data_IF_079366857895
#
_entry.id   IF_079366857895
#
_cell.length_a   1.000
_cell.length_b   1.000
_cell.length_c   1.000
_cell.angle_alpha   90.00
_cell.angle_beta   90.00
_cell.angle_gamma   90.00
#
_symmetry.space_group_name_H-M   'P 1'
#
loop_
_entity.id
_entity.type
_entity.pdbx_description
1 polymer ?
#
# COMPACT_ATOMS: atom_id res chain seq x y z
N UNK A 1 -10.59 -11.89 -0.83
CA UNK A 1 -8.45 -11.20 -1.19
C UNK A 1 -7.36 -11.85 -0.93
N UNK A 2 -6.31 -12.29 -1.24
CA UNK A 2 -5.14 -12.89 -0.94
C UNK A 2 -4.28 -11.72 -0.89
N UNK A 3 -3.36 -11.83 0.28
CA UNK A 3 -2.23 -10.93 0.93
C UNK A 3 -1.61 -11.73 1.30
N UNK A 4 0.08 -10.64 0.49
CA UNK A 4 1.10 -11.57 0.98
C UNK A 4 2.02 -10.25 1.46
N UNK A 5 2.95 -10.70 2.64
CA UNK A 5 4.09 -9.83 2.87
C UNK A 5 5.06 -10.01 2.77
N UNK A 6 6.03 -9.32 2.32
CA UNK A 6 7.58 -9.59 2.10
C UNK A 6 8.84 -8.13 2.82
N UNK A 7 9.73 -8.77 3.11
CA UNK A 7 10.30 -7.27 3.78
C UNK A 7 11.85 -7.49 2.89
N UNK A 8 12.54 -6.42 2.61
CA UNK A 8 13.54 -6.13 2.56
C UNK A 8 14.56 -5.87 3.22
N UNK A 9 15.42 -6.52 4.09
CA UNK A 9 16.43 -5.86 5.24
C UNK A 9 17.12 -4.82 4.87
N UNK A 10 18.02 -4.77 3.75
CA UNK A 10 19.15 -3.99 3.11
C UNK A 10 18.38 -2.62 2.67
N UNK A 11 16.95 -2.44 2.89
CA UNK A 11 16.46 -1.41 1.94
C UNK A 11 15.39 -0.87 3.19
N UNK A 12 15.21 -1.53 4.19
CA UNK A 12 14.21 -1.66 4.91
C UNK A 12 13.02 -1.15 4.24
N UNK A 13 12.20 -1.74 3.31
CA UNK A 13 10.94 -1.63 2.48
C UNK A 13 10.34 -2.89 2.75
N UNK A 14 8.65 -2.89 3.19
CA UNK A 14 8.04 -3.80 3.82
C UNK A 14 6.86 -3.59 2.46
N UNK A 15 6.58 -5.22 1.74
CA UNK A 15 6.32 -4.94 0.01
C UNK A 15 4.93 -6.05 0.65
N UNK A 16 3.65 -5.23 0.52
CA UNK A 16 2.44 -6.10 0.61
C UNK A 16 1.65 -6.31 -1.10
N UNK A 17 1.73 -7.54 -1.16
CA UNK A 17 0.89 -7.65 -2.72
C UNK A 17 -0.29 -8.05 -2.26
N UNK A 18 -1.23 -7.36 -2.95
CA UNK A 18 -2.83 -7.59 -2.87
C UNK A 18 -3.49 -8.28 -4.42
N UNK A 19 -4.56 -9.42 -4.34
CA UNK A 19 -4.67 -10.03 -5.49
C UNK A 19 -6.55 -10.08 -4.62
N UNK A 20 -7.34 -9.64 -6.05
CA UNK A 20 -8.51 -10.58 -6.05
C UNK A 20 -9.84 -9.33 -5.77
N UNK A 21 -10.89 -9.40 -5.10
CA UNK A 21 -11.35 -8.69 -5.45
C UNK A 21 -11.60 -7.41 -4.02
N UNK A 22 -11.25 -6.19 -4.13
CA UNK A 22 -11.05 -5.22 -3.39
C UNK A 22 -12.63 -4.67 -2.84
N UNK A 23 -13.04 -5.03 -1.78
CA UNK A 23 -14.19 -4.53 -1.31
C UNK A 23 -13.96 -4.05 -0.20
N UNK A 24 -15.11 -3.37 0.59
CA UNK A 24 -15.01 -2.58 1.78
C UNK A 24 -14.20 -3.46 3.08
N UNK A 25 -15.24 -4.67 3.18
CA UNK A 25 -14.60 -5.64 4.52
C UNK A 25 -13.13 -6.39 4.06
N UNK A 26 -12.74 -6.22 2.54
CA UNK A 26 -11.32 -6.58 2.25
C UNK A 26 -10.37 -5.56 2.55
N UNK A 27 -11.07 -4.08 2.40
CA UNK A 27 -9.87 -2.91 2.68
C UNK A 27 -9.73 -3.42 4.02
N UNK A 28 -11.19 -3.02 5.02
CA UNK A 28 -10.87 -3.34 6.79
C UNK A 28 -9.38 -4.52 7.01
N UNK A 29 -9.64 -5.56 6.91
CA UNK A 29 -9.04 -6.41 7.04
C UNK A 29 -7.25 -6.67 6.49
N UNK A 30 -7.36 -5.50 5.23
CA UNK A 30 -5.90 -5.04 4.93
C UNK A 30 -5.33 -3.81 5.84
N UNK A 31 -6.08 -3.28 6.45
CA UNK A 31 -5.72 -2.02 7.30
C UNK A 31 -5.54 -2.84 8.42
N UNK A 32 -6.17 -4.07 9.41
CA UNK A 32 -6.12 -4.86 10.29
C UNK A 32 -4.70 -5.31 10.19
N UNK A 33 -4.35 -6.15 8.86
CA UNK A 33 -2.92 -6.97 9.00
C UNK A 33 -2.10 -6.03 8.82
N UNK A 34 -1.95 -5.06 8.45
CA UNK A 34 -0.98 -4.61 7.62
C UNK A 34 -0.75 -3.62 8.89
N UNK A 35 -1.39 -2.85 9.47
CA UNK A 35 -0.79 -2.45 10.31
C UNK A 35 -0.34 -3.26 11.53
N UNK A 36 -0.99 -4.64 12.22
CA UNK A 36 -0.27 -6.01 12.85
C UNK A 36 1.62 -5.59 11.89
N UNK A 37 1.62 -6.06 10.83
CA UNK A 37 2.80 -6.54 10.50
C UNK A 37 3.49 -5.45 10.21
N UNK A 38 3.18 -3.71 9.81
CA UNK A 38 4.14 -2.81 9.91
C UNK A 38 4.71 -2.59 11.65
N UNK A 39 4.02 -3.13 12.32
CA UNK A 39 4.41 -3.12 13.76
C UNK A 39 5.52 -3.78 14.03
N UNK A 40 6.00 -4.49 13.60
CA UNK A 40 6.95 -5.54 13.54
C UNK A 40 7.94 -4.82 12.87
N UNK A 41 8.27 -3.84 11.38
CA UNK A 41 9.05 -3.43 10.79
C UNK A 41 9.47 -1.89 11.24
N UNK A 42 9.53 -1.11 12.08
CA UNK A 42 9.30 -0.12 12.62
C UNK A 42 10.39 0.95 11.41
N UNK A 43 9.76 2.12 11.07
CA UNK A 43 10.19 2.87 10.38
C UNK A 43 10.67 2.23 8.97
N UNK A 44 10.15 1.52 8.57
CA UNK A 44 9.79 1.09 7.02
C UNK A 44 9.26 1.36 6.31
N UNK A 45 9.64 1.72 5.25
CA UNK A 45 9.01 2.18 4.18
C UNK A 45 8.01 0.77 3.47
N UNK A 46 6.86 1.46 2.70
CA UNK A 46 6.28 0.58 2.15
C UNK A 46 5.87 0.92 0.47
N UNK A 47 5.60 -0.60 -0.02
CA UNK A 47 5.07 -1.02 -1.25
C UNK A 47 4.09 -1.74 -1.61
N UNK A 48 3.11 -1.00 -1.60
CA UNK A 48 1.23 -1.55 -1.66
C UNK A 48 1.21 -1.79 -3.26
N UNK A 49 1.20 -3.16 -3.49
CA UNK A 49 1.65 -3.30 -5.15
C UNK A 49 -0.01 -4.03 -5.34
N UNK A 50 -0.79 -3.33 -6.11
CA UNK A 50 -2.39 -3.16 -6.50
C UNK A 50 -2.68 -4.12 -7.82
N UNK A 51 -1.23 -4.41 -8.45
CA UNK A 51 -1.04 -5.06 -9.69
C UNK A 51 -2.11 -6.19 -9.78
N UNK A 52 -2.45 -6.66 -8.37
CA UNK A 52 -3.12 -8.14 -8.70
C UNK A 52 -4.97 -7.97 -8.27
N UNK A 53 -4.88 -6.56 -8.30
CA UNK A 53 -6.38 -6.48 -7.98
C UNK A 53 -7.18 -6.82 -9.04
N UNK A 54 -8.28 -7.38 -9.32
CA UNK A 54 -9.20 -7.17 -10.56
C UNK A 54 -10.37 -7.11 -10.39
N UNK A 55 -10.77 -6.27 -8.96
CA UNK A 55 -12.52 -6.01 -9.20
C UNK A 55 -12.23 -4.92 -7.98
N UNK A 56 -12.99 -3.26 -7.95
CA UNK A 56 -12.72 -2.37 -7.05
C UNK A 56 -14.40 -2.21 -6.58
N UNK A 57 -14.46 -2.69 -5.57
CA UNK A 57 -16.14 -2.32 -4.94
C UNK A 57 -15.82 -1.32 -3.78
N UNK A 58 -14.62 -0.53 -3.50
CA UNK A 58 -14.55 -0.02 -2.32
C UNK A 58 -15.72 1.60 -2.38
N UNK A 59 -16.07 1.57 -1.03
CA UNK A 59 -17.33 2.88 -1.24
C UNK A 59 -16.47 4.15 -0.68
N UNK A 60 -16.71 5.02 -0.98
CA UNK A 60 -16.76 6.04 -0.63
C UNK A 60 -16.56 6.55 1.01
N UNK A 61 -17.23 5.74 1.50
CA UNK A 61 -17.34 5.81 2.94
C UNK A 61 -16.15 5.18 3.91
N UNK A 62 -15.87 4.24 3.23
CA UNK A 62 -14.73 3.40 3.58
C UNK A 62 -13.66 4.14 3.10
N UNK A 63 -13.18 4.70 1.74
CA UNK A 63 -12.08 5.52 1.42
C UNK A 63 -12.09 6.60 2.21
N UNK A 64 -12.88 7.48 2.76
CA UNK A 64 -12.83 8.35 3.63
C UNK A 64 -12.67 8.05 5.33
N UNK A 65 -13.26 6.68 5.25
CA UNK A 65 -12.62 6.33 7.10
C UNK A 65 -11.34 6.61 6.67
N UNK A 66 -10.68 5.13 6.40
CA UNK A 66 -9.09 4.85 5.66
C UNK A 66 -8.30 6.27 5.90
N UNK A 67 -8.89 7.26 5.02
CA UNK A 67 -8.10 8.48 5.19
C UNK A 67 -8.00 9.41 6.42
N UNK A 68 -8.97 9.23 7.71
CA UNK A 68 -9.17 9.39 8.67
C UNK A 68 -8.46 8.87 9.53
N UNK A 69 -7.47 7.40 9.61
CA UNK A 69 -7.18 6.62 10.28
C UNK A 69 -5.78 7.00 10.16
N UNK A 70 -4.99 7.88 9.32
CA UNK A 70 -3.90 7.44 9.46
C UNK A 70 -2.91 9.24 10.05
N UNK A 71 -1.95 8.78 10.28
CA UNK A 71 -1.06 9.31 11.04
C UNK A 71 -0.19 10.12 10.69
N UNK A 72 -0.02 11.54 10.41
CA UNK A 72 0.79 12.84 9.75
C UNK A 72 2.26 12.01 10.14
N UNK A 73 3.05 11.16 10.66
CA UNK A 73 4.17 11.06 10.66
C UNK A 73 4.69 9.38 10.31
N UNK A 74 3.51 8.73 9.03
CA UNK A 74 4.37 7.67 8.79
C UNK A 74 5.14 7.60 7.78
N UNK A 75 6.12 6.81 7.58
CA UNK A 75 6.82 6.61 6.47
C UNK A 75 6.49 6.54 5.13
N UNK A 76 7.48 6.69 3.93
CA UNK A 76 6.65 6.52 2.84
C UNK A 76 6.03 5.73 2.53
N UNK A 77 5.18 5.62 1.60
CA UNK A 77 4.44 4.51 0.82
C UNK A 77 3.95 4.99 -0.22
N UNK A 78 4.33 3.93 -1.11
CA UNK A 78 4.47 3.59 -2.68
C UNK A 78 3.05 2.77 -2.67
N UNK A 79 2.03 3.01 -3.98
CA UNK A 79 0.79 2.37 -4.33
C UNK A 79 1.54 1.86 -6.28
N UNK A 80 1.54 0.87 -6.47
CA UNK A 80 1.40 0.68 -7.71
C UNK A 80 0.43 0.18 -8.50
N UNK A 81 -0.08 1.01 -8.93
CA UNK A 81 -1.58 0.36 -9.70
C UNK A 81 -1.50 0.36 -11.06
N UNK A 82 -1.21 -0.58 -12.17
CA UNK A 82 -1.17 -0.72 -13.58
C UNK A 82 -2.27 -0.17 -14.06
N UNK A 83 -3.58 0.04 -13.54
CA UNK A 83 -5.24 0.32 -14.41
C UNK A 83 -5.64 0.79 -14.16
N UNK A 84 -6.47 1.87 -15.01
CA UNK A 84 -6.13 3.09 -15.14
C UNK A 84 -7.71 3.05 -13.79
N UNK A 85 -8.55 2.21 -13.33
CA UNK A 85 -9.93 1.91 -12.46
C UNK A 85 -8.99 2.24 -11.34
N UNK A 86 -7.81 1.24 -11.14
CA UNK A 86 -7.15 1.33 -9.56
C UNK A 86 -6.59 2.51 -9.60
N UNK A 87 -5.63 2.99 -10.50
CA UNK A 87 -4.60 4.12 -10.45
C UNK A 87 -5.45 5.29 -9.63
N UNK A 88 -7.05 5.74 -10.89
CA UNK A 88 -7.81 6.69 -9.92
C UNK A 88 -8.35 6.61 -8.63
N UNK A 89 -8.37 5.39 -8.57
CA UNK A 89 -8.95 5.08 -6.67
C UNK A 89 -7.86 5.49 -5.95
N UNK A 90 -6.50 4.81 -6.38
CA UNK A 90 -5.58 5.30 -5.15
C UNK A 90 -5.19 6.76 -5.60
N UNK A 91 -5.30 7.11 -6.69
CA UNK A 91 -5.59 8.80 -6.27
C UNK A 91 -5.93 9.85 -5.69
N UNK A 92 -7.49 9.15 -5.71
CA UNK A 92 -8.18 9.87 -5.00
C UNK A 92 -8.38 9.54 -3.41
N UNK A 93 -8.11 8.21 -3.50
CA UNK A 93 -7.14 7.91 -1.46
C UNK A 93 -6.11 8.96 -1.55
N UNK A 94 -5.17 9.50 -1.50
CA UNK A 94 -4.08 9.96 -1.50
C UNK A 94 -4.14 11.61 -1.67
N UNK A 95 -5.42 12.12 -2.26
CA UNK A 95 -6.07 13.19 -2.60
C UNK A 95 -7.07 13.65 -1.03
N UNK A 96 -7.35 12.53 -0.95
CA UNK A 96 -8.32 12.94 0.78
C UNK A 96 -7.24 12.24 1.62
N UNK A 97 -6.39 12.22 1.87
CA UNK A 97 -5.26 11.55 2.57
C UNK A 97 -3.73 12.77 3.08
N UNK A 98 -4.13 13.52 2.02
CA UNK A 98 -3.11 14.77 1.93
C UNK A 98 -2.92 15.33 3.15
N UNK A 99 -4.09 15.34 4.44
CA UNK A 99 -3.51 16.33 5.21
C UNK A 99 -2.97 15.28 6.29
N UNK A 100 -3.08 13.97 6.28
CA UNK A 100 -2.86 13.08 6.74
C UNK A 100 -1.80 12.30 6.69
N UNK A 101 -1.38 12.07 5.29
CA UNK A 101 0.15 11.08 4.49
C UNK A 101 1.13 12.24 3.70
N UNK A 102 1.80 12.81 4.26
CA UNK A 102 2.69 13.41 3.54
C UNK A 102 3.35 13.11 2.56
N UNK A 103 4.18 11.33 2.35
CA UNK A 103 5.09 10.64 1.87
C UNK A 103 4.26 9.35 1.23
N UNK A 104 3.10 9.82 0.50
CA UNK A 104 2.22 8.94 -0.12
C UNK A 104 2.40 9.02 -1.34
N UNK A 105 2.72 7.97 -2.53
CA UNK A 105 2.50 8.18 -3.79
C UNK A 105 2.32 7.32 -4.19
N UNK A 106 1.45 7.58 -5.87
CA UNK A 106 0.94 5.95 -6.91
C UNK A 106 1.91 6.19 -8.04
N UNK A 107 2.00 5.17 -8.42
CA UNK A 107 2.71 4.92 -9.73
C UNK A 107 2.22 3.77 -10.46
N UNK A 108 2.87 3.60 -11.85
CA UNK A 108 2.17 2.36 -12.70
C UNK A 108 2.63 1.32 -12.33
N UNK A 109 4.06 1.27 -12.18
CA UNK A 109 4.80 0.04 -12.09
C UNK A 109 5.30 0.05 -10.69
N UNK A 110 6.14 -1.41 -10.80
CA UNK A 110 6.86 -1.40 -9.97
C UNK A 110 8.49 -0.82 -9.47
N UNK A 111 8.92 -1.04 -11.28
CA UNK A 111 9.84 -0.21 -11.62
C UNK A 111 9.64 1.67 -11.41
N UNK A 112 8.72 1.79 -11.24
CA UNK A 112 8.79 3.43 -10.75
C UNK A 112 8.70 3.34 -9.21
N UNK A 113 7.92 2.38 -8.70
CA UNK A 113 7.87 2.61 -7.23
C UNK A 113 9.81 1.84 -6.69
N UNK A 114 10.31 1.79 -7.40
CA UNK A 114 11.66 1.24 -6.69
C UNK A 114 12.60 2.36 -7.24
N UNK A 115 12.14 3.54 -8.02
CA UNK A 115 13.23 4.98 -8.62
C UNK A 115 12.37 5.79 -7.18
N UNK A 116 10.89 5.47 -7.09
CA UNK A 116 10.68 6.67 -6.07
C UNK A 116 11.30 6.85 -4.41
N UNK A 117 11.46 4.99 -4.34
CA UNK A 117 12.05 5.10 -3.19
C UNK A 117 13.77 4.95 -3.24
N UNK A 118 14.00 4.66 -4.37
CA UNK A 118 15.85 4.77 -4.95
C UNK A 118 16.62 3.59 -4.67
N UNK A 119 15.75 2.79 -4.97
CA UNK A 119 16.55 1.53 -4.40
C UNK A 119 16.55 0.49 -5.40
N UNK A 120 17.79 -0.11 -5.84
CA UNK A 120 18.01 -0.94 -6.58
C UNK A 120 18.07 -2.52 -6.69
N UNK A 121 17.14 -3.33 -7.28
CA UNK A 121 17.59 -5.02 -7.72
C UNK A 121 17.14 -5.00 -5.66
N UNK A 122 16.09 -4.98 -5.00
CA UNK A 122 15.54 -5.36 -3.62
C UNK A 122 15.48 -6.61 -3.39
N UNK A 123 15.99 -7.46 -2.50
CA UNK A 123 15.60 -8.96 -2.47
C UNK A 123 14.46 -8.46 -1.38
N UNK A 124 13.72 -9.64 -1.46
CA UNK A 124 12.28 -9.43 -0.23
C UNK A 124 12.53 -11.54 -0.04
N UNK A 125 12.40 -11.25 1.38
CA UNK A 125 12.19 -12.49 1.91
C UNK A 125 10.40 -12.05 2.70
N UNK A 126 9.95 -13.38 2.46
CA UNK A 126 8.32 -13.35 3.30
C UNK A 126 8.43 -13.24 4.62
N UNK A 127 7.24 -12.86 5.00
CA UNK A 127 6.93 -12.68 6.68
C UNK A 127 5.64 -13.14 6.47
N UNK A 128 5.77 -13.88 7.66
CA UNK A 128 5.06 -14.92 7.86
C UNK A 128 4.25 -14.03 9.24
N UNK A 129 2.71 -14.68 8.47
CA UNK A 129 1.40 -14.04 9.56
C UNK A 129 1.76 -14.90 10.81
#
# INVERSE_FOLDING_TARGET
MEMSFEFSEADNVLRLTLSGEMTDAAVMEIWTKGTNVAASFPASRSIIDLSGVTGFGISTQAINLLAKKHSLDLPTRVFVAPRDVIYGTARMFQVLSERTRKNMHVVRSMSEAYKVLGIESPKFTPVTL
#
